data_IF_262399018534
#
_entry.id   IF_262399018534
#
_cell.length_a   1.000
_cell.length_b   1.000
_cell.length_c   1.000
_cell.angle_alpha   90.00
_cell.angle_beta   90.00
_cell.angle_gamma   90.00
#
_symmetry.space_group_name_H-M   'P 1'
#
loop_
_entity.id
_entity.type
_entity.pdbx_description
1 polymer ?
#
# COMPACT_ATOMS: atom_id res chain seq x y z
N UNK A 1 -17.64 -22.25 29.22
CA UNK A 1 -18.90 -21.33 28.74
C UNK A 1 -18.31 -19.69 29.14
N UNK A 2 -17.81 -19.27 28.60
CA UNK A 2 -18.95 -18.14 27.41
C UNK A 2 -18.12 -17.59 26.28
N UNK A 3 -18.55 -17.49 25.54
CA UNK A 3 -18.15 -16.37 24.08
C UNK A 3 -15.94 -17.38 23.46
N UNK A 4 -16.66 -17.99 22.61
CA UNK A 4 -15.66 -18.53 21.61
C UNK A 4 -16.53 -18.34 20.19
N UNK A 5 -17.63 -17.93 20.29
CA UNK A 5 -18.90 -18.18 19.14
C UNK A 5 -19.24 -17.11 18.40
N UNK A 6 -18.26 -15.79 18.73
CA UNK A 6 -19.08 -14.41 18.20
C UNK A 6 -17.63 -13.84 17.56
N UNK A 7 -16.59 -14.20 16.86
CA UNK A 7 -14.96 -13.29 17.21
C UNK A 7 -15.04 -13.55 15.29
N UNK A 8 -15.01 -15.25 15.49
CA UNK A 8 -14.26 -15.53 13.91
C UNK A 8 -15.06 -14.51 12.73
N UNK A 9 -16.59 -14.47 12.92
CA UNK A 9 -17.17 -13.69 11.58
C UNK A 9 -17.04 -12.69 11.17
N UNK A 10 -16.78 -11.56 12.31
CA UNK A 10 -16.16 -10.27 11.74
C UNK A 10 -14.91 -10.18 11.69
N UNK A 11 -13.96 -11.03 11.82
CA UNK A 11 -12.35 -10.81 11.08
C UNK A 11 -12.82 -11.47 9.80
N UNK A 12 -13.88 -12.41 9.33
CA UNK A 12 -14.30 -12.91 8.22
C UNK A 12 -14.78 -11.91 7.09
N UNK A 13 -15.55 -11.48 8.21
CA UNK A 13 -16.13 -10.01 6.93
C UNK A 13 -15.00 -8.76 6.40
N UNK A 14 -14.17 -8.50 7.51
CA UNK A 14 -13.19 -7.61 7.36
C UNK A 14 -11.87 -8.07 6.11
N UNK A 15 -11.59 -9.26 6.36
CA UNK A 15 -10.65 -10.22 5.20
C UNK A 15 -11.37 -10.45 3.75
N UNK A 16 -12.79 -10.77 3.91
CA UNK A 16 -13.51 -10.97 2.98
C UNK A 16 -13.57 -9.29 2.20
N UNK A 17 -13.80 -8.43 2.67
CA UNK A 17 -13.92 -7.27 2.10
C UNK A 17 -12.44 -6.46 1.11
N UNK A 18 -11.76 -7.16 1.30
CA UNK A 18 -10.46 -6.49 0.56
C UNK A 18 -9.83 -7.06 -0.32
N UNK A 19 -10.83 -8.16 -0.59
CA UNK A 19 -10.52 -8.81 -1.83
C UNK A 19 -9.47 -8.52 -2.89
N UNK A 20 -8.38 -10.27 -2.61
CA UNK A 20 -7.85 -10.73 -3.88
C UNK A 20 -6.88 -12.03 -3.05
N UNK A 21 -7.58 -12.59 -2.96
CA UNK A 21 -6.51 -14.64 -2.82
C UNK A 21 -5.70 -14.66 -1.98
N UNK A 22 -5.34 -14.76 -0.79
CA UNK A 22 -4.46 -15.97 -0.44
C UNK A 22 -5.38 -16.06 1.58
N UNK A 23 -5.71 -17.27 1.62
CA UNK A 23 -5.72 -17.58 2.74
C UNK A 23 -4.91 -17.32 3.61
N UNK A 24 -3.15 -17.30 3.36
CA UNK A 24 -1.69 -17.13 3.81
C UNK A 24 -2.14 -15.38 4.90
N UNK A 25 -2.74 -14.30 4.53
CA UNK A 25 -2.49 -13.12 4.90
C UNK A 25 -3.84 -13.01 6.03
N UNK A 26 -5.18 -13.76 5.92
CA UNK A 26 -6.10 -14.28 6.94
C UNK A 26 -5.54 -15.02 7.80
N UNK A 27 -4.97 -15.82 8.15
CA UNK A 27 -4.04 -16.74 9.15
C UNK A 27 -3.34 -15.60 9.47
N UNK A 28 -2.40 -14.99 8.92
CA UNK A 28 -1.40 -14.32 9.58
C UNK A 28 -1.83 -13.12 10.28
N UNK A 29 -2.77 -12.57 10.59
CA UNK A 29 -3.87 -11.69 10.77
C UNK A 29 -4.78 -11.97 12.17
N UNK A 30 -4.93 -12.96 11.78
CA UNK A 30 -5.47 -14.10 13.09
C UNK A 30 -4.74 -14.55 14.55
N UNK A 31 -3.44 -14.89 14.21
CA UNK A 31 -2.31 -15.14 14.64
C UNK A 31 -2.07 -13.70 15.28
N UNK A 32 -1.90 -12.29 15.04
CA UNK A 32 -1.24 -11.31 14.73
C UNK A 32 -2.51 -10.92 15.73
N UNK A 33 -3.96 -11.01 15.86
CA UNK A 33 -5.04 -10.68 16.73
C UNK A 33 -5.24 -11.60 17.95
N UNK A 34 -4.50 -12.72 17.86
CA UNK A 34 -4.85 -13.72 19.31
C UNK A 34 -3.75 -13.43 20.39
N UNK A 35 -2.24 -12.93 19.76
CA UNK A 35 -1.40 -12.46 20.69
C UNK A 35 -1.32 -10.60 21.05
N UNK A 36 -2.76 -10.12 20.45
CA UNK A 36 -3.14 -8.88 21.27
C UNK A 36 -4.29 -9.07 22.34
N UNK A 37 -4.60 -10.01 22.21
CA UNK A 37 -6.17 -10.79 23.04
C UNK A 37 -5.44 -11.11 24.03
N UNK A 38 -4.42 -11.70 23.78
CA UNK A 38 -3.71 -12.58 25.15
C UNK A 38 -3.14 -11.51 26.03
N UNK A 39 -2.77 -10.26 25.59
CA UNK A 39 -2.39 -9.26 26.30
C UNK A 39 -3.12 -8.06 26.75
N UNK A 40 -3.42 -8.95 28.31
CA UNK A 40 -4.71 -8.35 29.26
C UNK A 40 -4.36 -6.80 29.58
N UNK A 41 -3.43 -6.16 29.26
CA UNK A 41 -2.90 -4.83 29.63
C UNK A 41 -3.00 -4.02 28.56
N UNK A 42 -3.14 -4.50 27.20
CA UNK A 42 -3.78 -3.62 25.77
C UNK A 42 -5.56 -3.06 26.09
N UNK A 43 -5.51 -2.25 27.13
CA UNK A 43 -7.03 -2.16 27.37
C UNK A 43 -7.39 -0.91 25.79
N UNK A 44 -7.75 -1.91 24.98
CA UNK A 44 -8.49 -1.05 23.76
C UNK A 44 -9.88 -0.68 24.26
N UNK A 45 -10.46 0.53 24.26
CA UNK A 45 -11.78 0.70 24.10
C UNK A 45 -12.78 -0.27 23.25
N UNK A 46 -13.56 -0.27 24.13
CA UNK A 46 -14.66 -1.12 23.65
C UNK A 46 -15.34 -0.66 21.82
N UNK A 47 -14.99 0.50 21.70
CA UNK A 47 -15.17 0.95 20.10
C UNK A 47 -13.80 0.96 19.63
N UNK A 48 -12.70 0.32 19.64
CA UNK A 48 -11.48 -0.12 19.16
C UNK A 48 -11.33 -1.79 18.74
N UNK A 49 -12.34 -2.27 18.75
CA UNK A 49 -12.42 -3.53 18.53
C UNK A 49 -11.92 -3.84 16.41
N UNK A 50 -12.59 -2.93 15.89
CA UNK A 50 -12.53 -2.81 13.99
C UNK A 50 -10.93 -2.08 13.53
N UNK A 51 -10.83 -1.30 14.64
CA UNK A 51 -9.15 -0.51 14.44
C UNK A 51 -8.32 -1.78 14.26
N UNK A 52 -8.15 -2.48 16.11
CA UNK A 52 -7.30 -3.45 15.85
C UNK A 52 -7.73 -4.58 14.75
N UNK A 53 -8.77 -5.20 14.37
CA UNK A 53 -8.44 -5.84 13.37
C UNK A 53 -8.15 -5.36 12.13
N UNK A 54 -8.72 -4.49 11.57
CA UNK A 54 -7.62 -3.43 10.60
C UNK A 54 -6.25 -3.32 10.85
N UNK A 55 -6.27 -2.92 11.85
CA UNK A 55 -4.19 -2.79 11.94
C UNK A 55 -3.63 -4.06 12.12
N UNK A 56 -4.11 -5.34 12.31
CA UNK A 56 -3.64 -6.89 12.60
C UNK A 56 -3.45 -6.96 10.96
N UNK A 57 -4.35 -7.14 10.33
CA UNK A 57 -4.63 -7.17 8.68
C UNK A 57 -3.34 -6.40 7.73
N UNK A 58 -3.58 -4.81 8.48
CA UNK A 58 -2.08 -4.07 7.92
C UNK A 58 -1.37 -4.94 7.91
N UNK A 59 -1.16 -4.72 8.72
CA UNK A 59 0.27 -5.79 9.51
C UNK A 59 0.75 -6.89 8.76
N UNK A 60 -0.34 -8.12 8.57
CA UNK A 60 -0.17 -8.98 8.01
C UNK A 60 -0.15 -9.09 6.57
N UNK A 61 -0.57 -8.25 5.36
CA UNK A 61 -0.43 -7.51 4.84
C UNK A 61 1.13 -6.91 4.24
N UNK A 62 1.62 -6.25 5.04
CA UNK A 62 2.56 -5.95 5.37
C UNK A 62 4.07 -7.35 5.11
N UNK A 63 3.96 -7.80 6.12
CA UNK A 63 4.54 -9.17 6.61
C UNK A 63 4.84 -10.46 5.54
N UNK A 64 3.49 -10.07 4.70
CA UNK A 64 3.39 -10.63 3.28
C UNK A 64 3.96 -10.48 2.15
N UNK A 65 4.66 -9.33 1.81
CA UNK A 65 4.85 -8.33 0.92
C UNK A 65 3.95 -8.04 -0.02
N UNK A 66 2.63 -7.58 0.30
CA UNK A 66 1.43 -7.50 -0.29
C UNK A 66 1.00 -6.33 0.27
N UNK A 67 1.58 -4.85 0.24
CA UNK A 67 1.65 -4.00 1.08
C UNK A 67 0.42 -3.01 0.78
N UNK A 68 -0.70 -2.98 1.30
CA UNK A 68 -1.70 -2.17 1.80
C UNK A 68 -1.52 -0.89 2.29
N UNK A 69 -2.25 0.64 1.42
CA UNK A 69 -2.52 2.01 1.91
C UNK A 69 -3.16 1.90 3.52
N UNK A 70 -2.99 2.99 4.22
CA UNK A 70 -3.77 2.88 5.38
C UNK A 70 -5.29 3.19 4.58
N UNK A 71 -5.23 4.01 3.80
CA UNK A 71 -6.45 4.54 3.03
C UNK A 71 -7.12 3.35 2.62
N UNK A 72 -7.27 2.19 1.75
CA UNK A 72 -7.72 0.65 1.18
C UNK A 72 -7.92 0.00 3.00
N UNK A 73 -7.38 -0.01 3.78
CA UNK A 73 -7.53 -0.72 5.09
C UNK A 73 -9.15 0.12 5.42
N UNK A 74 -8.94 1.42 5.33
CA UNK A 74 -9.57 2.64 6.40
C UNK A 74 -11.24 2.15 5.28
N UNK A 75 -11.03 2.18 3.85
CA UNK A 75 -12.60 1.82 3.11
C UNK A 75 -13.23 0.20 3.23
N UNK A 76 -12.49 -0.45 4.53
CA UNK A 76 -13.29 -1.39 4.52
C UNK A 76 -13.42 -1.86 5.62
N UNK A 77 -12.47 -1.33 6.78
CA UNK A 77 -12.76 -1.41 8.21
C UNK A 77 -13.82 -0.43 8.87
N UNK A 78 -14.81 -1.32 9.19
CA UNK A 78 -16.75 -1.42 9.42
C UNK A 78 -16.49 0.08 10.31
N UNK A 79 -16.78 1.32 9.93
CA UNK A 79 -16.43 2.15 10.43
C UNK A 79 -15.39 2.97 11.60
N UNK A 80 -14.10 2.20 11.06
CA UNK A 80 -12.68 2.50 11.83
C UNK A 80 -12.31 3.85 11.10
N UNK A 81 -11.73 4.61 11.96
CA UNK A 81 -11.19 5.71 11.68
C UNK A 81 -9.95 5.55 11.72
N UNK A 82 -9.22 6.35 10.13
CA UNK A 82 -7.95 6.44 9.95
C UNK A 82 -6.86 6.45 11.49
N UNK A 83 -7.22 7.11 12.02
CA UNK A 83 -6.16 7.93 13.19
C UNK A 83 -6.51 6.90 14.39
N UNK A 84 -7.32 5.73 14.41
CA UNK A 84 -7.79 4.65 15.18
C UNK A 84 -6.96 3.74 15.03
N UNK A 85 -7.06 3.13 13.29
CA UNK A 85 -6.29 2.36 13.32
C UNK A 85 -4.63 2.53 13.01
N UNK A 86 -4.49 3.70 12.92
CA UNK A 86 -2.68 4.46 13.26
C UNK A 86 -2.06 3.82 14.48
N UNK A 87 -3.09 4.09 15.51
CA UNK A 87 -2.45 3.75 16.70
C UNK A 87 -2.77 2.94 17.34
N UNK A 88 -3.49 1.74 16.66
CA UNK A 88 -3.79 0.68 16.49
C UNK A 88 -2.56 -0.38 16.63
N UNK A 89 -1.93 0.02 14.90
CA UNK A 89 -1.07 -0.13 14.32
C UNK A 89 0.19 0.05 15.02
N UNK A 90 0.31 0.89 15.88
CA UNK A 90 1.68 1.26 16.72
C UNK A 90 1.78 1.14 17.46
N UNK A 91 0.61 0.41 18.80
CA UNK A 91 0.69 -0.03 19.75
C UNK A 91 0.86 -1.45 19.19
N UNK A 92 0.21 -2.65 17.95
CA UNK A 92 0.51 -3.43 18.07
C UNK A 92 1.99 -3.72 17.46
N UNK A 93 2.80 -2.96 16.78
CA UNK A 93 4.00 -3.28 16.40
C UNK A 93 4.91 -2.91 17.49
N UNK A 94 4.72 -2.21 18.25
CA UNK A 94 5.58 -2.19 19.72
C UNK A 94 5.47 -3.44 20.38
N UNK A 95 4.26 -4.13 20.49
CA UNK A 95 3.84 -5.74 21.10
C UNK A 95 4.65 -6.78 20.89
N UNK A 96 5.03 -6.65 19.29
CA UNK A 96 5.29 -7.65 18.89
C UNK A 96 7.10 -7.44 18.64
N UNK A 97 7.45 -6.21 18.41
CA UNK A 97 8.84 -6.00 18.59
C UNK A 97 9.19 -6.43 19.93
N UNK A 98 8.71 -5.75 21.37
CA UNK A 98 8.96 -6.32 22.62
C UNK A 98 8.67 -7.76 22.85
N UNK A 99 8.60 -8.85 22.18
CA UNK A 99 8.72 -10.23 22.25
C UNK A 99 9.17 -10.83 21.22
N UNK A 100 10.31 -10.11 21.01
CA UNK A 100 11.77 -10.44 20.05
C UNK A 100 10.93 -11.22 18.81
N UNK A 101 9.60 -11.19 18.32
CA UNK A 101 8.97 -11.89 17.13
C UNK A 101 8.42 -10.38 15.94
N UNK A 102 9.08 -9.61 16.43
CA UNK A 102 9.12 -8.55 15.11
C UNK A 102 9.85 -9.22 13.78
N UNK A 103 8.93 -10.23 13.69
CA UNK A 103 8.87 -10.95 12.23
C UNK A 103 9.51 -9.64 11.17
N UNK A 104 10.53 -9.56 10.84
CA UNK A 104 11.15 -8.66 10.28
C UNK A 104 10.20 -7.50 9.44
N UNK A 105 9.62 -6.13 9.59
CA UNK A 105 8.63 -5.59 9.18
C UNK A 105 9.21 -5.22 8.01
N UNK A 106 8.77 -6.05 6.99
CA UNK A 106 8.98 -6.20 5.33
C UNK A 106 9.23 -4.84 5.16
N UNK A 107 10.41 -4.24 4.40
CA UNK A 107 10.59 -3.18 4.00
C UNK A 107 9.75 -2.82 3.02
N UNK A 108 8.63 -1.89 2.95
CA UNK A 108 7.41 -1.56 2.38
C UNK A 108 8.20 -1.02 0.68
N UNK A 109 7.93 -1.62 -0.89
CA UNK A 109 8.64 -0.71 -1.76
C UNK A 109 7.95 -0.31 -2.32
N UNK A 110 8.14 0.46 -3.39
CA UNK A 110 7.29 0.79 -4.30
C UNK A 110 6.32 -0.13 -5.56
N UNK A 111 7.44 -1.20 -5.41
CA UNK A 111 6.60 -2.44 -6.71
C UNK A 111 5.64 -3.17 -5.80
N UNK A 112 5.33 -2.99 -4.70
CA UNK A 112 4.71 -3.56 -4.03
C UNK A 112 3.04 -3.25 -4.34
N UNK A 113 2.94 -2.05 -4.74
CA UNK A 113 1.99 -1.22 -5.39
C UNK A 113 1.45 -1.57 -7.01
N UNK A 114 2.63 -1.35 -7.61
CA UNK A 114 2.48 -1.36 -9.05
C UNK A 114 1.42 -2.20 -9.63
N UNK A 115 1.46 -3.36 -9.39
CA UNK A 115 0.31 -4.57 -10.16
C UNK A 115 -0.73 -4.04 -10.15
N UNK A 116 -1.19 -4.35 -8.41
CA UNK A 116 -2.55 -3.98 -7.79
C UNK A 116 -3.02 -1.97 -8.46
N UNK A 117 -2.15 -0.95 -8.51
CA UNK A 117 -2.91 0.33 -8.44
C UNK A 117 -2.59 0.33 -10.40
N UNK A 118 -1.79 -0.18 -11.65
CA UNK A 118 -1.91 -0.59 -12.62
C UNK A 118 -2.98 -1.35 -12.99
N UNK A 119 -3.15 -2.09 -12.73
CA UNK A 119 -4.31 -3.02 -12.75
C UNK A 119 -5.77 -2.34 -12.50
N UNK A 120 -5.91 -1.77 -11.14
CA UNK A 120 -6.93 -0.75 -11.33
C UNK A 120 -7.11 0.55 -12.06
N UNK A 121 -6.31 1.04 -13.04
CA UNK A 121 -6.12 2.31 -13.74
C UNK A 121 -6.22 1.62 -15.33
N UNK A 122 -6.75 0.05 -15.46
CA UNK A 122 -6.80 -0.65 -16.78
C UNK A 122 -5.27 -0.37 -17.31
N UNK A 123 -4.16 -0.26 -16.84
CA UNK A 123 -3.18 0.01 -17.35
C UNK A 123 -2.44 -1.66 -18.58
N UNK A 124 -1.76 -1.43 -19.78
CA UNK A 124 -1.87 -2.67 -20.43
C UNK A 124 -0.33 -3.43 -19.92
N UNK A 125 -0.32 -4.67 -20.32
CA UNK A 125 0.96 -5.30 -19.89
C UNK A 125 2.13 -4.51 -19.67
N UNK A 126 2.97 -3.99 -21.46
CA UNK A 126 3.82 -3.26 -21.67
C UNK A 126 3.92 -2.53 -20.43
N UNK A 127 2.65 -1.40 -20.22
CA UNK A 127 2.73 -0.11 -19.31
C UNK A 127 3.10 -0.51 -17.69
N UNK A 128 2.90 -1.64 -17.35
CA UNK A 128 3.02 -2.61 -16.20
C UNK A 128 4.29 -2.95 -15.98
N UNK A 129 4.92 -3.46 -17.25
CA UNK A 129 6.42 -4.22 -17.20
C UNK A 129 7.29 -2.51 -17.31
N UNK A 130 6.99 -1.85 -17.74
CA UNK A 130 7.83 -0.20 -17.66
C UNK A 130 7.58 0.42 -16.45
N UNK A 131 6.40 0.26 -15.49
CA UNK A 131 6.69 1.04 -14.21
C UNK A 131 6.96 -0.04 -13.47
N UNK A 132 7.23 -0.94 -13.35
CA UNK A 132 8.05 -2.05 -12.65
C UNK A 132 9.41 -1.55 -12.53
N UNK A 133 9.89 -1.59 -13.63
CA UNK A 133 11.19 -1.13 -13.98
C UNK A 133 11.64 -0.30 -13.91
N UNK A 134 10.99 0.89 -14.08
CA UNK A 134 11.23 2.60 -13.76
C UNK A 134 11.20 2.13 -12.46
N UNK A 135 9.91 1.78 -11.18
CA UNK A 135 9.98 1.47 -9.87
C UNK A 135 10.85 1.26 -9.20
N UNK A 136 12.06 0.23 -9.64
CA UNK A 136 12.91 -0.94 -9.39
C UNK A 136 14.03 -0.10 -9.56
N UNK A 137 14.60 0.99 -10.53
CA UNK A 137 16.01 1.53 -10.98
C UNK A 137 15.57 2.40 -9.32
N UNK A 138 14.51 3.19 -9.53
CA UNK A 138 14.41 4.26 -8.91
C UNK A 138 15.08 4.23 -7.56
N UNK A 139 15.07 2.78 -6.85
CA UNK A 139 15.67 2.68 -5.15
C UNK A 139 16.91 2.65 -5.31
N UNK A 140 17.49 2.91 -6.15
CA UNK A 140 19.12 3.46 -6.22
C UNK A 140 19.31 4.97 -6.26
N UNK A 141 18.08 5.48 -5.93
CA UNK A 141 18.23 7.48 -6.19
C UNK A 141 17.90 7.73 -4.82
N UNK A 142 19.00 8.52 -4.45
CA UNK A 142 18.29 9.35 -3.00
C UNK A 142 17.13 10.18 -2.89
N UNK A 143 15.95 9.52 -4.08
CA UNK A 143 14.49 10.92 -3.81
C UNK A 143 13.66 10.49 -1.85
N UNK A 144 13.95 11.53 -1.43
CA UNK A 144 13.29 11.64 0.13
C UNK A 144 11.98 11.81 0.26
N UNK A 145 11.23 10.65 -0.62
CA UNK A 145 9.53 10.42 -0.66
C UNK A 145 9.22 9.03 -0.38
N UNK A 146 7.81 9.06 0.37
CA UNK A 146 7.45 7.76 0.36
C UNK A 146 7.32 6.70 -0.80
N UNK A 147 8.03 5.56 -0.44
CA UNK A 147 7.26 4.22 -1.64
C UNK A 147 5.87 4.56 -2.09
N UNK A 148 5.12 5.00 -1.77
CA UNK A 148 3.62 5.47 -1.90
C UNK A 148 3.28 6.15 -2.84
N UNK A 149 4.51 7.77 -2.43
CA UNK A 149 4.84 9.01 -3.45
C UNK A 149 5.06 8.21 -5.05
N UNK A 150 6.44 7.64 -4.72
CA UNK A 150 6.82 7.20 -5.78
C UNK A 150 6.40 6.40 -6.74
N UNK A 151 5.75 5.15 -5.98
CA UNK A 151 4.77 4.38 -6.81
C UNK A 151 3.49 5.22 -7.81
N UNK A 152 2.52 6.12 -7.21
CA UNK A 152 2.17 7.14 -7.48
C UNK A 152 2.54 8.08 -8.80
N UNK A 153 3.88 8.93 -8.75
CA UNK A 153 4.60 9.56 -9.40
C UNK A 153 5.22 8.70 -10.75
N UNK A 154 5.17 7.22 -10.49
CA UNK A 154 5.92 6.68 -11.69
C UNK A 154 5.05 5.92 -12.77
N UNK A 155 3.75 5.69 -11.85
CA UNK A 155 2.28 5.67 -12.48
C UNK A 155 2.26 6.77 -13.76
N UNK A 156 1.96 8.21 -13.02
CA UNK A 156 1.69 9.42 -13.52
C UNK A 156 2.65 9.39 -14.84
N UNK A 157 4.16 9.40 -14.69
CA UNK A 157 5.10 9.39 -15.36
C UNK A 157 4.44 8.53 -16.76
N UNK A 158 4.31 7.08 -17.00
CA UNK A 158 4.45 6.03 -17.69
C UNK A 158 3.43 6.33 -18.10
N UNK A 159 2.20 6.61 -18.05
CA UNK A 159 0.97 7.02 -18.34
C UNK A 159 0.42 8.17 -18.95
N UNK A 160 1.49 8.77 -18.87
CA UNK A 160 1.36 10.29 -19.58
C UNK A 160 2.41 10.03 -20.77
N UNK A 161 2.95 8.84 -20.71
CA UNK A 161 3.98 8.78 -22.06
C UNK A 161 3.41 7.66 -23.19
N UNK A 162 2.33 6.87 -22.34
CA UNK A 162 1.44 6.25 -23.16
C UNK A 162 0.58 7.36 -23.94
N UNK A 163 0.26 6.09 -25.10
CA UNK A 163 -1.27 6.77 -26.08
C UNK A 163 -2.45 6.45 -25.00
N UNK A 164 -2.83 6.12 -24.45
CA UNK A 164 -4.06 5.94 -23.38
C UNK A 164 -3.33 6.69 -22.03
N UNK A 165 -3.96 7.90 -22.40
CA UNK A 165 -3.21 8.76 -21.22
C UNK A 165 -4.67 8.97 -20.20
N UNK A 166 -4.14 8.70 -18.76
CA UNK A 166 -5.15 8.74 -17.54
C UNK A 166 -5.05 9.88 -16.88
N UNK A 167 -5.83 10.25 -16.30
CA UNK A 167 -6.11 11.96 -15.69
C UNK A 167 -5.58 11.91 -14.66
N UNK A 168 -4.58 12.61 -14.28
CA UNK A 168 -4.49 12.88 -12.63
C UNK A 168 -5.35 12.51 -11.66
N UNK A 169 -6.14 12.53 -12.04
CA UNK A 169 -7.88 12.50 -10.74
C UNK A 169 -7.84 10.82 -10.85
N UNK A 170 -7.33 10.40 -11.73
CA UNK A 170 -8.06 8.95 -11.52
C UNK A 170 -6.68 8.18 -10.79
N UNK A 171 -5.46 8.50 -11.64
CA UNK A 171 -4.72 8.11 -10.62
C UNK A 171 -4.60 8.70 -9.38
N UNK A 172 -5.11 9.27 -8.45
CA UNK A 172 -5.28 10.24 -7.16
C UNK A 172 -6.59 9.27 -6.97
N UNK A 173 -7.54 8.83 -6.94
CA UNK A 173 -8.73 8.26 -6.75
C UNK A 173 -7.97 6.00 -6.72
N UNK A 174 -7.00 5.69 -7.41
CA UNK A 174 -6.75 5.02 -7.41
C UNK A 174 -5.29 4.12 -6.66
N UNK A 175 -4.80 5.35 -5.79
CA UNK A 175 -3.65 5.22 -5.20
C UNK A 175 -3.82 5.52 -3.93
N UNK A 176 -4.68 6.92 -3.97
CA UNK A 176 -5.32 7.39 -3.07
C UNK A 176 -4.59 8.60 -2.10
N UNK A 177 -3.56 8.69 -3.34
CA UNK A 177 -2.06 10.02 -2.86
C UNK A 177 -2.75 11.34 -3.16
N UNK A 178 -2.40 12.41 -3.09
CA UNK A 178 -2.90 13.58 -3.10
C UNK A 178 -2.32 14.33 -4.59
N UNK A 179 -2.64 14.80 -5.32
CA UNK A 179 -2.15 15.53 -6.81
C UNK A 179 -1.14 16.34 -6.58
N UNK A 180 -0.95 17.20 -5.55
CA UNK A 180 0.21 17.95 -4.87
C UNK A 180 1.47 17.28 -4.80
N UNK A 181 1.08 16.12 -4.00
CA UNK A 181 1.89 14.85 -3.10
C UNK A 181 3.09 14.05 -5.03
N UNK A 182 1.97 13.84 -5.70
CA UNK A 182 2.14 13.12 -7.26
C UNK A 182 3.08 14.11 -7.80
N UNK A 183 2.62 15.54 -8.05
CA UNK A 183 3.71 16.18 -8.66
C UNK A 183 4.93 16.38 -8.14
N UNK A 184 4.52 16.67 -6.56
CA UNK A 184 5.94 16.91 -6.38
C UNK A 184 6.89 15.71 -6.05
N UNK A 185 6.51 14.63 -5.96
CA UNK A 185 7.19 13.32 -6.65
C UNK A 185 7.84 12.90 -8.47
N UNK A 186 6.72 13.57 -8.87
CA UNK A 186 7.20 13.65 -10.19
C UNK A 186 8.87 14.44 -10.65
N UNK A 187 8.30 15.99 -9.68
CA UNK A 187 9.60 16.76 -10.16
C UNK A 187 11.06 16.37 -9.24
N UNK A 188 10.95 15.39 -8.90
CA UNK A 188 11.96 14.59 -7.90
C UNK A 188 13.01 13.57 -8.69
N UNK A 189 11.97 13.20 -9.73
CA UNK A 189 11.77 11.90 -10.48
C UNK A 189 12.74 12.85 -11.86
N UNK A 190 12.05 13.56 -12.89
CA UNK A 190 12.06 14.27 -13.62
C UNK A 190 13.73 14.47 -14.30
N UNK A 191 14.77 14.91 -13.44
CA UNK A 191 15.99 14.60 -13.84
C UNK A 191 16.78 13.29 -13.67
N UNK A 192 15.79 12.34 -13.76
CA UNK A 192 15.88 10.80 -13.92
C UNK A 192 15.89 9.95 -14.71
N UNK A 193 14.84 10.55 -14.95
CA UNK A 193 13.62 9.96 -16.13
C UNK A 193 14.93 9.03 -17.61
N UNK A 194 15.35 9.61 -17.89
CA UNK A 194 16.18 9.20 -18.98
C UNK A 194 17.09 7.82 -18.77
N UNK A 195 17.17 7.71 -17.99
CA UNK A 195 18.18 6.97 -16.81
C UNK A 195 17.03 5.68 -16.34
N UNK A 196 15.76 6.13 -16.10
CA UNK A 196 15.17 5.27 -15.25
C UNK A 196 13.97 4.32 -16.59
N UNK A 197 13.95 5.27 -17.49
CA UNK A 197 12.40 4.91 -18.42
C UNK A 197 13.16 4.01 -19.13
N UNK A 198 13.10 2.72 -19.45
CA UNK A 198 13.32 1.57 -20.40
C UNK A 198 13.42 1.87 -21.99
N UNK A 199 13.92 1.97 -22.77
CA UNK A 199 14.62 2.44 -24.08
C UNK A 199 13.62 1.34 -24.94
N UNK A 200 12.93 0.23 -24.50
CA UNK A 200 12.08 -0.76 -25.49
C UNK A 200 10.87 0.05 -24.98
N UNK A 201 10.32 0.79 -24.11
CA UNK A 201 8.91 1.10 -23.76
C UNK A 201 8.66 2.99 -24.82
N UNK A 202 9.61 3.60 -24.46
CA UNK A 202 9.80 5.17 -25.13
C UNK A 202 10.76 5.52 -25.89
N UNK A 203 11.07 6.44 -27.03
CA UNK A 203 12.24 6.91 -27.34
C UNK A 203 12.32 7.92 -26.65
N UNK A 204 13.68 8.88 -26.38
CA UNK A 204 13.87 9.88 -25.95
C UNK A 204 13.36 11.07 -25.93
N UNK A 205 12.87 11.18 -27.35
CA UNK A 205 12.18 12.40 -28.07
C UNK A 205 10.75 12.62 -27.29
N UNK A 206 9.78 11.38 -27.08
CA UNK A 206 8.45 11.37 -26.63
C UNK A 206 8.94 12.27 -25.06
N UNK A 207 10.21 11.92 -23.83
CA UNK A 207 10.20 12.36 -23.16
C UNK A 207 9.38 14.53 -22.80
N UNK A 208 9.84 15.00 -24.44
CA UNK A 208 9.31 16.30 -24.18
C UNK A 208 8.08 16.44 -24.03
N UNK A 209 6.88 15.01 -24.14
CA UNK A 209 5.92 15.54 -24.34
C UNK A 209 5.06 15.26 -22.69
N UNK A 210 5.91 14.69 -22.02
CA UNK A 210 5.31 14.78 -20.56
C UNK A 210 5.22 15.99 -20.04
N UNK A 211 3.85 15.70 -19.33
CA UNK A 211 2.90 16.96 -18.63
C UNK A 211 3.92 17.09 -17.96
N UNK A 212 4.24 19.30 -18.22
CA UNK A 212 4.99 20.05 -17.45
C UNK A 212 4.60 19.94 -16.36
N UNK A 213 5.43 20.27 -14.62
CA UNK A 213 5.20 20.05 -13.44
C UNK A 213 4.23 20.89 -12.91
#
# INVERSE_FOLDING_TARGET
>A
MYKMHLRDGELYLLSALVICNKLLQQDRAKEIYKKVDDQKHLKFGRNQHDAILAACLYIACRQENKGRTVKEICSVANGAKRREIGRAKESIMRLLEGQNMGSEMGTIHAADYMRRFCSNLGMSNQEVKAAQEVVMKSQDLDIRRSPLSIAAAVIYIITGLSADKKPLKEITIATGVAEGTIKSAYKDLLPHLSLLIPSWFTEDKDMENLPKP
#
